data_IF_218297124682
#
_entry.id   IF_218297124682
#
_cell.length_a   1.000
_cell.length_b   1.000
_cell.length_c   1.000
_cell.angle_alpha   90.00
_cell.angle_beta   90.00
_cell.angle_gamma   90.00
#
_symmetry.space_group_name_H-M   'P 1'
#
loop_
_entity.id
_entity.type
_entity.pdbx_description
1 polymer ?
#
# COMPACT_ATOMS: atom_id res chain seq x y z
N UNK A 1 -48.90 27.16 47.73
CA UNK A 1 -47.30 27.50 47.04
C UNK A 1 -46.15 26.42 46.77
N UNK A 2 -45.75 25.65 45.73
CA UNK A 2 -45.12 24.22 45.97
C UNK A 2 -43.37 25.04 45.34
N UNK A 3 -42.49 24.05 46.49
CA UNK A 3 -40.95 24.70 46.27
C UNK A 3 -40.46 24.02 44.96
N UNK A 4 -39.14 24.37 45.05
CA UNK A 4 -37.73 24.20 44.31
C UNK A 4 -37.86 24.32 42.76
N UNK A 5 -36.10 25.16 43.02
CA UNK A 5 -35.00 24.90 43.19
C UNK A 5 -34.20 23.99 43.17
N UNK A 6 -33.45 24.60 41.95
CA UNK A 6 -31.59 24.06 41.63
C UNK A 6 -31.09 23.94 39.83
N UNK A 7 -30.49 24.48 39.20
CA UNK A 7 -28.99 24.16 38.96
C UNK A 7 -29.43 23.46 37.38
N UNK A 8 -28.13 24.30 36.63
CA UNK A 8 -27.36 24.23 36.04
C UNK A 8 -26.95 22.86 35.59
N UNK A 9 -26.73 22.24 34.29
CA UNK A 9 -25.54 21.48 33.88
C UNK A 9 -25.66 22.01 32.04
N UNK A 10 -23.95 21.96 31.80
CA UNK A 10 -23.60 22.59 30.38
C UNK A 10 -23.88 21.14 29.14
N UNK A 11 -24.27 21.16 27.93
CA UNK A 11 -23.37 20.32 27.12
C UNK A 11 -23.59 20.65 25.43
N UNK A 12 -22.10 20.75 25.55
CA UNK A 12 -22.17 21.40 24.23
C UNK A 12 -21.79 20.13 23.39
N UNK A 13 -23.12 20.30 22.01
CA UNK A 13 -23.13 18.84 21.20
C UNK A 13 -22.30 19.68 19.81
N UNK A 14 -21.01 18.90 19.94
CA UNK A 14 -20.07 18.59 18.49
C UNK A 14 -20.92 17.82 17.94
N UNK A 15 -21.73 18.23 16.87
CA UNK A 15 -22.41 17.13 15.77
C UNK A 15 -21.19 16.71 14.89
N UNK A 16 -20.87 15.78 14.71
CA UNK A 16 -20.23 14.89 14.01
C UNK A 16 -20.48 14.56 12.56
N UNK A 17 -20.22 14.81 11.62
CA UNK A 17 -20.69 14.82 10.62
C UNK A 17 -20.81 13.15 10.31
N UNK A 18 -21.22 11.66 10.80
CA UNK A 18 -21.35 10.24 10.09
C UNK A 18 -21.17 10.52 8.74
N UNK A 19 -20.21 10.08 8.24
CA UNK A 19 -20.46 9.44 6.70
C UNK A 19 -21.03 8.59 6.65
N UNK A 20 -22.31 8.47 6.08
CA UNK A 20 -22.96 6.95 5.89
C UNK A 20 -22.32 6.53 4.64
N UNK A 21 -21.77 5.69 4.77
CA UNK A 21 -21.45 4.51 3.68
C UNK A 21 -22.19 3.56 3.11
N UNK A 22 -22.88 3.83 2.32
CA UNK A 22 -23.97 2.33 1.33
C UNK A 22 -22.91 1.30 1.23
N UNK A 23 -23.84 0.28 1.80
CA UNK A 23 -22.73 -1.27 1.33
C UNK A 23 -23.70 -1.77 -0.05
N UNK A 24 -23.22 -1.66 -0.79
CA UNK A 24 -23.80 -2.97 -2.37
C UNK A 24 -23.56 -3.79 -2.26
N UNK A 25 -24.27 -4.51 -3.06
CA UNK A 25 -24.27 -5.86 -3.03
C UNK A 25 -22.88 -6.45 -3.83
N UNK A 26 -22.41 -7.72 -3.38
CA UNK A 26 -21.29 -7.70 -4.15
C UNK A 26 -21.57 -8.97 -5.51
N UNK A 27 -21.60 -7.90 -6.85
CA UNK A 27 -21.76 -8.78 -7.90
C UNK A 27 -20.55 -8.73 -8.31
N UNK A 28 -20.07 -9.68 -8.91
CA UNK A 28 -18.75 -10.48 -9.52
C UNK A 28 -18.27 -9.30 -10.37
N UNK A 29 -17.44 -8.45 -9.79
CA UNK A 29 -16.65 -6.80 -10.30
C UNK A 29 -15.65 -7.63 -11.23
N UNK A 30 -15.35 -6.90 -12.42
CA UNK A 30 -14.52 -6.99 -13.24
C UNK A 30 -13.05 -7.09 -12.44
N UNK A 31 -12.00 -7.30 -12.63
CA UNK A 31 -10.77 -7.36 -12.13
C UNK A 31 -10.53 -6.01 -11.55
N UNK A 32 -10.77 -5.91 -10.13
CA UNK A 32 -10.88 -4.28 -9.80
C UNK A 32 -8.93 -4.03 -10.76
N UNK A 33 -9.12 -2.73 -11.34
CA UNK A 33 -7.75 -2.66 -11.79
C UNK A 33 -7.11 -2.10 -10.55
N UNK A 34 -6.53 -3.00 -9.66
CA UNK A 34 -5.47 -1.85 -8.21
C UNK A 34 -5.40 -0.86 -8.61
N UNK A 35 -6.08 0.63 -7.86
CA UNK A 35 -5.22 1.85 -8.67
C UNK A 35 -4.33 1.87 -8.22
N UNK A 36 -3.59 2.50 -9.01
CA UNK A 36 -1.64 2.78 -9.02
C UNK A 36 -1.98 4.24 -7.53
N UNK A 37 -0.67 3.18 -6.47
CA UNK A 37 -0.59 4.27 -5.54
C UNK A 37 -0.31 5.71 -5.60
N UNK A 38 -1.24 6.42 -4.76
CA UNK A 38 -0.94 7.60 -4.88
C UNK A 38 0.44 8.53 -4.84
N UNK A 39 1.54 7.69 -4.42
CA UNK A 39 2.66 8.47 -4.33
C UNK A 39 3.88 7.68 -5.18
N UNK A 40 3.98 6.56 -5.60
CA UNK A 40 4.60 5.72 -6.02
C UNK A 40 3.96 5.53 -7.75
N UNK A 41 4.67 6.10 -8.71
CA UNK A 41 4.27 5.90 -9.89
C UNK A 41 4.26 4.39 -10.34
N UNK A 42 3.62 3.74 -11.12
CA UNK A 42 3.97 2.33 -11.79
C UNK A 42 5.18 2.53 -12.61
N UNK A 43 5.98 0.89 -12.88
CA UNK A 43 7.09 1.22 -13.82
C UNK A 43 6.00 1.31 -15.03
N UNK A 44 6.89 2.13 -15.78
CA UNK A 44 7.02 2.14 -17.92
C UNK A 44 7.26 0.66 -18.26
N UNK A 45 6.10 0.05 -19.02
CA UNK A 45 6.07 -0.49 -20.03
C UNK A 45 6.24 -1.91 -19.57
N UNK A 46 5.86 -1.93 -18.13
CA UNK A 46 5.80 -3.31 -17.84
C UNK A 46 4.27 -3.63 -17.06
N UNK A 47 3.56 -5.03 -17.23
CA UNK A 47 2.50 -4.77 -16.06
C UNK A 47 2.60 -5.30 -14.91
N UNK A 48 1.91 -4.58 -14.01
CA UNK A 48 2.46 -4.42 -12.54
C UNK A 48 1.55 -4.24 -11.51
N UNK A 49 1.51 -4.70 -10.22
CA UNK A 49 0.39 -4.13 -9.45
C UNK A 49 1.00 -3.63 -8.42
N UNK A 50 0.03 -2.72 -7.72
CA UNK A 50 0.90 -2.14 -6.64
C UNK A 50 0.53 -3.27 -5.27
N UNK A 51 1.35 -3.29 -4.04
CA UNK A 51 1.61 -4.77 -3.30
C UNK A 51 1.55 -3.70 -1.35
N UNK A 52 0.79 -3.24 -0.77
CA UNK A 52 0.59 -2.10 0.26
C UNK A 52 1.36 -2.80 1.76
N UNK A 53 1.36 -4.37 1.02
CA UNK A 53 2.19 -5.13 2.68
C UNK A 53 3.74 -4.66 2.30
N UNK A 54 4.13 -4.95 1.04
CA UNK A 54 5.88 -5.00 0.79
C UNK A 54 6.06 -3.19 0.32
N UNK A 55 4.81 -2.79 0.17
CA UNK A 55 5.21 -1.01 -0.27
C UNK A 55 5.78 -0.97 -1.72
N UNK A 56 5.53 -1.67 -2.52
CA UNK A 56 6.37 -1.93 -3.44
C UNK A 56 5.24 -2.27 -4.41
N UNK A 57 5.38 -1.84 -6.07
CA UNK A 57 4.70 -2.96 -7.27
C UNK A 57 5.14 -3.91 -7.62
N UNK A 58 4.74 -5.01 -7.92
CA UNK A 58 5.30 -6.69 -7.92
C UNK A 58 4.76 -6.10 -9.36
N UNK A 59 5.99 -6.84 -10.58
CA UNK A 59 5.74 -7.08 -11.53
C UNK A 59 5.63 -8.48 -12.23
N UNK A 60 4.20 -8.72 -12.83
CA UNK A 60 3.48 -9.33 -13.06
C UNK A 60 4.42 -10.07 -14.41
N UNK A 61 4.40 -11.59 -14.46
CA UNK A 61 5.34 -12.38 -15.04
C UNK A 61 6.50 -12.51 -14.87
N UNK A 62 6.67 -12.06 -13.67
CA UNK A 62 8.80 -12.31 -13.28
C UNK A 62 8.59 -12.54 -12.28
N UNK A 63 9.34 -13.74 -11.54
CA UNK A 63 9.28 -14.20 -10.29
C UNK A 63 10.13 -13.14 -9.40
N UNK A 64 9.65 -12.87 -8.31
CA UNK A 64 10.71 -12.19 -7.10
C UNK A 64 10.96 -10.63 -7.91
N UNK A 65 10.61 -10.12 -8.92
CA UNK A 65 10.66 -8.74 -9.49
C UNK A 65 9.73 -7.58 -8.83
N UNK A 66 10.37 -6.73 -8.69
CA UNK A 66 9.73 -5.67 -7.61
C UNK A 66 10.25 -4.18 -8.05
N UNK A 67 9.67 -3.44 -8.25
CA UNK A 67 9.80 -1.93 -8.56
C UNK A 67 9.10 -0.78 -7.38
N UNK A 68 10.31 0.09 -6.89
CA UNK A 68 9.41 1.25 -6.21
C UNK A 68 10.73 2.93 -6.72
N UNK A 69 9.87 3.86 -6.77
CA UNK A 69 10.61 5.08 -7.08
C UNK A 69 11.85 4.51 -8.27
N UNK A 70 11.16 3.91 -9.43
CA UNK A 70 12.33 3.97 -10.33
C UNK A 70 13.25 3.10 -10.14
N UNK A 71 13.36 2.57 -9.31
CA UNK A 71 13.94 1.08 -9.10
C UNK A 71 13.24 -0.13 -9.25
N UNK A 72 14.17 -1.04 -10.02
CA UNK A 72 13.58 -2.54 -9.94
C UNK A 72 14.75 -2.84 -8.79
N UNK A 73 13.85 -4.10 -8.14
CA UNK A 73 14.55 -4.52 -7.42
C UNK A 73 14.14 -6.30 -7.64
N UNK A 74 15.66 -7.04 -7.84
CA UNK A 74 15.37 -8.60 -8.25
C UNK A 74 15.98 -9.49 -6.54
N UNK A 75 15.05 -10.68 -6.47
CA UNK A 75 15.85 -11.59 -5.35
C UNK A 75 15.94 -13.00 -6.52
N UNK A 76 17.24 -13.50 -6.79
CA UNK A 76 18.31 -14.75 -7.39
C UNK A 76 19.09 -14.91 -6.60
N UNK A 77 18.62 -15.34 -5.70
CA UNK A 77 20.14 -16.18 -4.93
C UNK A 77 20.63 -14.94 -3.57
N UNK A 78 19.89 -13.22 -4.23
CA UNK A 78 20.47 -12.44 -3.50
C UNK A 78 19.92 -11.13 -3.67
N UNK A 79 20.27 -10.28 -3.70
CA UNK A 79 19.31 -8.79 -3.72
C UNK A 79 20.07 -7.97 -4.69
N UNK A 80 19.38 -8.07 -5.98
CA UNK A 80 20.17 -6.97 -6.77
C UNK A 80 19.13 -5.79 -7.41
N UNK A 81 19.84 -4.62 -7.58
CA UNK A 81 18.60 -3.90 -8.11
C UNK A 81 18.97 -3.29 -9.36
N UNK A 82 18.47 -2.57 -10.22
CA UNK A 82 18.55 -1.66 -11.79
C UNK A 82 17.59 -0.47 -11.74
N UNK A 83 17.87 0.24 -12.31
CA UNK A 83 17.36 1.08 -13.06
C UNK A 83 16.00 0.75 -14.42
N UNK A 84 16.24 -0.57 -14.53
CA UNK A 84 15.75 -0.99 -15.77
C UNK A 84 14.94 -2.57 -15.17
N UNK A 85 13.98 -2.74 -15.96
CA UNK A 85 13.27 -4.57 -15.60
C UNK A 85 14.48 -5.61 -16.03
N UNK A 86 14.97 -5.20 -16.98
CA UNK A 86 16.28 -6.22 -17.79
C UNK A 86 17.83 -6.70 -17.21
N UNK A 87 17.79 -5.20 -16.14
CA UNK A 87 19.41 -5.16 -15.67
C UNK A 87 19.59 -4.08 -16.52
N UNK A 88 21.49 -3.85 -16.20
CA UNK A 88 22.18 -4.23 -15.56
C UNK A 88 21.80 -4.05 -14.23
N UNK A 89 22.64 -5.19 -13.61
CA UNK A 89 22.05 -5.64 -12.08
C UNK A 89 22.98 -5.25 -11.22
N UNK A 90 22.81 -4.81 -10.15
CA UNK A 90 23.78 -4.37 -9.32
C UNK A 90 23.44 -4.81 -7.72
N UNK A 91 24.56 -5.65 -7.49
CA UNK A 91 24.35 -6.39 -6.00
C UNK A 91 24.05 -5.79 -5.08
N UNK A 92 23.55 -5.93 -4.10
CA UNK A 92 22.90 -5.26 -2.78
C UNK A 92 22.27 -6.18 -1.65
N UNK A 93 22.72 -5.33 -0.55
CA UNK A 93 22.25 -6.54 0.40
C UNK A 93 20.88 -6.13 1.40
N UNK A 94 20.12 -6.21 2.45
CA UNK A 94 18.81 -5.92 3.15
C UNK A 94 18.62 -4.44 3.07
N UNK A 95 20.13 -3.65 3.59
CA UNK A 95 19.92 -2.05 3.63
C UNK A 95 19.32 -1.53 2.37
N UNK A 96 19.80 -1.74 1.10
CA UNK A 96 19.44 -1.45 -0.19
C UNK A 96 17.98 -1.92 -0.53
N UNK A 97 17.14 -2.74 0.32
CA UNK A 97 16.31 -2.85 -0.58
C UNK A 97 14.60 -2.30 0.72
N UNK A 98 13.24 -2.14 0.28
CA UNK A 98 12.32 -1.64 0.92
C UNK A 98 11.97 -2.75 2.27
N UNK A 99 11.76 -1.96 2.95
CA UNK A 99 11.34 -2.92 4.38
C UNK A 99 10.49 -4.02 4.05
N UNK A 100 9.65 -3.77 3.59
CA UNK A 100 8.05 -4.89 3.51
C UNK A 100 9.45 -6.10 2.81
N UNK A 101 9.96 -5.60 1.52
CA UNK A 101 10.96 -7.19 1.08
C UNK A 101 11.63 -7.56 1.74
N UNK A 102 12.54 -7.04 2.57
CA UNK A 102 13.64 -7.55 3.52
C UNK A 102 12.35 -8.27 4.48
N UNK A 103 11.51 -7.50 5.26
CA UNK A 103 10.82 -9.00 6.18
C UNK A 103 10.46 -9.99 5.32
N UNK A 104 9.93 -9.79 4.13
CA UNK A 104 9.16 -11.18 3.48
C UNK A 104 10.51 -12.28 3.60
N UNK A 105 11.84 -12.19 3.27
CA UNK A 105 12.73 -12.51 2.52
C UNK A 105 13.34 -13.13 3.67
N UNK A 106 13.58 -12.83 5.14
CA UNK A 106 14.16 -13.24 6.20
C UNK A 106 13.77 -14.44 6.51
N UNK A 107 12.55 -14.44 5.85
CA UNK A 107 11.84 -15.97 6.55
C UNK A 107 12.09 -17.12 5.42
N UNK A 108 12.52 -17.18 4.00
CA UNK A 108 12.56 -17.93 2.89
C UNK A 108 14.00 -18.59 2.77
#
# INVERSE_FOLDING_TARGET
>A
MKRLVLACVLGLGLSGCVLQQPSTPVGQLPPVQQPSHPRYAPPPGVKSHWNPGLGVYVVEGARDLYYRERIFYRWDGGWSWSSQAGGPWKDTDSSGIPPGLFRQYQNR
#
